data_IF_350177255739
#
_entry.id   IF_350177255739
#
_cell.length_a   1.000
_cell.length_b   1.000
_cell.length_c   1.000
_cell.angle_alpha   90.00
_cell.angle_beta   90.00
_cell.angle_gamma   90.00
#
_symmetry.space_group_name_H-M   'P 1'
#
loop_
_entity.id
_entity.type
_entity.pdbx_description
1 polymer ?
#
# COMPACT_ATOMS: atom_id res chain seq x y z
N UNK A 1 -38.27 51.09 -7.87
CA UNK A 1 -37.63 51.24 -8.80
C UNK A 1 -36.30 50.12 -8.48
N UNK A 2 -36.72 48.75 -8.13
CA UNK A 2 -35.49 47.60 -7.16
C UNK A 2 -34.45 46.94 -8.81
N UNK A 3 -33.58 47.56 -7.79
CA UNK A 3 -32.45 47.20 -8.56
C UNK A 3 -32.30 46.02 -8.39
N UNK A 4 -31.81 44.57 -9.14
CA UNK A 4 -31.49 43.40 -9.08
C UNK A 4 -29.96 43.59 -9.28
N UNK A 5 -29.25 43.06 -8.22
CA UNK A 5 -27.73 42.63 -8.45
C UNK A 5 -27.83 41.68 -8.94
N UNK A 6 -27.16 41.35 -9.94
CA UNK A 6 -26.50 40.47 -11.05
C UNK A 6 -25.67 40.08 -10.44
N UNK A 7 -25.76 38.75 -9.37
CA UNK A 7 -23.94 38.24 -9.10
C UNK A 7 -23.26 37.70 -10.02
N UNK A 8 -22.39 37.48 -10.68
CA UNK A 8 -21.44 36.69 -11.15
C UNK A 8 -20.93 36.02 -10.57
N UNK A 9 -21.26 34.71 -10.81
CA UNK A 9 -20.67 33.47 -9.88
C UNK A 9 -19.13 33.22 -10.28
N UNK A 10 -18.30 32.93 -8.87
CA UNK A 10 -16.99 33.47 -8.76
C UNK A 10 -15.94 32.18 -9.82
N UNK A 11 -17.15 31.20 -10.37
CA UNK A 11 -16.46 30.38 -11.25
C UNK A 11 -15.98 30.94 -12.66
N UNK A 12 -16.98 32.17 -12.62
CA UNK A 12 -16.45 32.41 -14.13
C UNK A 12 -15.71 33.78 -14.46
N UNK A 13 -14.63 33.74 -13.25
CA UNK A 13 -13.55 34.87 -12.67
C UNK A 13 -12.51 34.36 -13.25
N UNK A 14 -11.76 34.65 -14.08
CA UNK A 14 -10.26 33.75 -14.13
C UNK A 14 -9.18 34.27 -12.74
N UNK A 15 -9.32 33.18 -11.75
CA UNK A 15 -8.51 33.22 -10.34
C UNK A 15 -6.99 33.36 -10.17
N UNK A 16 -6.02 33.09 -11.40
CA UNK A 16 -4.84 33.49 -11.38
C UNK A 16 -4.31 33.79 -12.85
N UNK A 17 -3.66 35.14 -13.21
CA UNK A 17 -3.50 35.36 -14.42
C UNK A 17 -1.85 34.92 -14.40
N UNK A 18 -1.69 33.96 -15.76
CA UNK A 18 -0.55 33.24 -15.69
C UNK A 18 0.80 34.45 -15.92
N UNK A 19 0.22 35.89 -16.32
CA UNK A 19 0.84 37.06 -16.58
C UNK A 19 2.02 37.34 -15.56
N UNK A 20 1.36 36.71 -14.22
CA UNK A 20 2.35 37.38 -13.31
C UNK A 20 3.67 36.80 -12.30
N UNK A 21 4.03 35.48 -13.36
CA UNK A 21 4.71 34.28 -12.86
C UNK A 21 6.28 33.98 -13.53
N UNK A 22 6.33 35.57 -14.12
CA UNK A 22 7.74 35.65 -15.08
C UNK A 22 8.48 37.30 -14.49
N UNK A 23 8.97 36.78 -13.63
CA UNK A 23 10.17 37.90 -13.07
C UNK A 23 10.71 36.94 -11.64
N UNK A 24 11.62 35.70 -11.74
CA UNK A 24 12.64 35.24 -10.88
C UNK A 24 13.96 34.76 -12.01
N UNK A 25 15.10 35.24 -12.05
CA UNK A 25 16.16 34.24 -12.50
C UNK A 25 16.82 33.49 -11.26
N UNK A 26 17.42 32.65 -12.39
CA UNK A 26 18.16 31.41 -11.75
C UNK A 26 19.24 31.92 -11.15
N UNK A 27 20.00 31.32 -10.26
CA UNK A 27 21.32 30.90 -10.62
C UNK A 27 21.88 29.29 -10.86
N UNK A 28 22.17 28.56 -11.68
CA UNK A 28 22.57 27.63 -11.65
C UNK A 28 24.17 27.80 -12.35
N UNK A 29 25.12 27.54 -11.56
CA UNK A 29 26.59 27.39 -12.39
C UNK A 29 27.50 28.01 -11.26
N UNK A 30 28.46 26.98 -10.38
CA UNK A 30 29.78 27.02 -10.56
C UNK A 30 29.98 25.49 -9.82
N UNK A 31 30.62 24.84 -10.61
CA UNK A 31 31.68 23.64 -10.85
C UNK A 31 32.86 23.81 -10.32
N UNK A 32 33.58 22.83 -9.63
CA UNK A 32 34.95 22.40 -9.72
C UNK A 32 35.75 22.98 -8.54
N UNK A 33 35.90 22.13 -7.21
CA UNK A 33 37.00 21.76 -6.21
C UNK A 33 37.03 20.17 -6.11
N UNK A 34 37.76 19.49 -6.65
CA UNK A 34 38.46 18.63 -5.63
C UNK A 34 38.22 17.71 -4.67
N UNK A 35 37.88 16.42 -5.14
CA UNK A 35 38.37 15.25 -4.52
C UNK A 35 39.21 14.80 -3.62
N UNK A 36 38.87 13.96 -2.66
CA UNK A 36 39.57 13.05 -1.90
C UNK A 36 38.98 11.87 -1.56
N UNK A 37 39.04 10.70 -2.52
CA UNK A 37 38.66 8.78 -2.57
C UNK A 37 39.76 8.62 -1.57
N UNK A 38 39.57 8.27 -0.35
CA UNK A 38 40.48 7.79 0.68
C UNK A 38 40.06 5.91 -0.38
N UNK A 39 40.84 5.67 -1.26
CA UNK A 39 41.30 4.38 -1.55
C UNK A 39 42.48 3.81 0.12
N UNK A 40 41.57 2.30 0.35
CA UNK A 40 42.77 1.81 1.07
C UNK A 40 43.13 0.59 0.72
N UNK A 41 44.22 0.36 0.15
CA UNK A 41 45.20 -0.39 -0.94
C UNK A 41 45.35 -1.79 0.63
N UNK A 42 44.72 -2.95 -0.11
CA UNK A 42 45.61 -4.19 0.77
C UNK A 42 46.97 -4.46 0.09
N UNK A 43 48.22 -4.46 1.46
CA UNK A 43 49.14 -4.89 1.19
C UNK A 43 49.17 -6.59 1.70
N UNK A 44 49.29 -7.58 0.70
CA UNK A 44 49.98 -9.18 0.85
C UNK A 44 51.67 -9.15 1.38
N UNK A 45 51.43 -9.88 1.96
CA UNK A 45 52.68 -10.23 2.64
C UNK A 45 52.57 -11.97 3.23
N UNK A 46 53.04 -12.58 1.71
CA UNK A 46 53.68 -13.97 1.74
C UNK A 46 53.42 -14.92 2.75
N UNK A 47 52.76 -16.01 2.30
CA UNK A 47 53.16 -17.64 2.44
C UNK A 47 54.62 -17.68 2.91
N UNK A 48 54.98 -18.53 3.64
CA UNK A 48 55.39 -20.11 3.05
C UNK A 48 56.18 -20.83 4.24
N UNK A 49 55.52 -22.03 4.69
CA UNK A 49 56.86 -23.18 4.59
C UNK A 49 57.86 -23.21 5.83
N UNK A 50 57.61 -24.26 6.76
CA UNK A 50 58.27 -25.35 6.96
C UNK A 50 59.28 -26.45 5.60
N UNK A 51 60.48 -26.23 5.68
CA UNK A 51 60.98 -27.25 6.63
C UNK A 51 62.80 -26.98 6.47
N UNK A 52 63.49 -27.97 7.34
CA UNK A 52 64.84 -28.00 8.00
C UNK A 52 65.58 -27.57 7.90
N UNK A 53 66.64 -27.81 8.58
CA UNK A 53 67.72 -27.64 9.81
C UNK A 53 69.17 -27.29 8.71
N UNK A 54 69.56 -26.36 8.84
CA UNK A 54 70.97 -26.26 8.78
C UNK A 54 72.23 -25.77 9.54
N UNK A 55 73.15 -26.49 10.32
CA UNK A 55 74.20 -26.36 11.08
C UNK A 55 74.87 -24.89 10.55
N UNK A 56 75.00 -24.02 11.85
CA UNK A 56 75.54 -22.69 11.62
C UNK A 56 75.42 -22.32 13.67
N UNK A 57 76.97 -21.39 14.02
CA UNK A 57 76.95 -21.34 15.01
C UNK A 57 76.52 -21.05 15.84
N UNK A 58 76.76 -22.00 17.35
CA UNK A 58 76.03 -22.04 18.43
C UNK A 58 75.98 -20.59 19.12
N UNK A 59 75.15 -20.06 19.03
CA UNK A 59 74.48 -18.20 19.24
C UNK A 59 74.02 -19.02 20.61
N UNK A 60 74.40 -17.93 22.12
CA UNK A 60 73.52 -18.05 23.24
C UNK A 60 72.26 -17.88 23.20
N UNK A 61 71.08 -19.16 23.28
CA UNK A 61 69.92 -19.13 23.41
C UNK A 61 69.41 -17.52 23.98
N UNK A 62 68.87 -16.32 23.94
CA UNK A 62 68.32 -15.29 24.14
C UNK A 62 67.63 -15.43 25.74
N UNK A 63 67.54 -15.28 26.86
CA UNK A 63 67.01 -15.86 27.68
C UNK A 63 65.33 -15.43 27.79
N UNK A 64 64.68 -16.17 27.82
CA UNK A 64 62.68 -16.11 28.14
C UNK A 64 62.77 -14.95 28.08
N UNK A 65 61.76 -14.01 27.22
CA UNK A 65 61.89 -12.55 27.63
C UNK A 65 60.73 -13.04 28.75
N UNK A 66 60.93 -11.81 29.66
CA UNK A 66 60.16 -11.99 31.09
C UNK A 66 58.87 -11.85 30.10
N UNK A 67 57.57 -13.04 30.31
CA UNK A 67 56.45 -12.36 29.92
C UNK A 67 55.88 -12.22 31.33
N UNK A 68 55.49 -10.64 32.11
CA UNK A 68 54.83 -10.73 33.00
C UNK A 68 53.84 -11.37 32.98
N UNK A 69 53.10 -11.81 34.47
CA UNK A 69 52.08 -12.65 34.17
C UNK A 69 50.64 -11.98 33.72
N UNK A 70 50.38 -12.04 32.39
CA UNK A 70 49.02 -11.86 32.01
C UNK A 70 48.07 -12.16 32.18
N UNK A 71 47.44 -10.71 32.36
CA UNK A 71 46.48 -10.53 32.78
C UNK A 71 45.42 -11.62 32.67
N UNK A 72 44.78 -12.50 33.60
CA UNK A 72 44.87 -13.95 33.69
C UNK A 72 44.17 -13.80 32.11
N UNK A 73 43.40 -14.94 31.30
CA UNK A 73 42.32 -14.74 30.48
C UNK A 73 41.01 -14.61 30.90
N UNK A 74 41.01 -14.83 32.02
CA UNK A 74 39.43 -15.26 32.81
C UNK A 74 39.02 -13.93 32.55
N UNK A 75 37.84 -13.26 32.01
CA UNK A 75 37.00 -12.47 32.20
C UNK A 75 36.75 -12.52 33.54
N UNK A 76 37.00 -11.43 33.57
CA UNK A 76 36.31 -10.50 35.94
C UNK A 76 34.94 -11.61 35.79
N UNK A 77 34.72 -12.12 36.82
CA UNK A 77 33.51 -13.23 37.28
C UNK A 77 32.68 -12.09 37.21
N UNK A 78 31.70 -12.05 36.88
CA UNK A 78 30.32 -11.12 36.58
C UNK A 78 29.58 -10.58 38.63
N UNK A 79 30.45 -10.51 38.99
CA UNK A 79 30.58 -10.05 40.24
C UNK A 79 30.58 -8.91 40.07
N UNK A 80 29.59 -7.73 40.34
CA UNK A 80 29.23 -5.85 40.10
C UNK A 80 30.72 -5.65 40.80
N UNK A 81 30.92 -4.65 41.04
CA UNK A 81 32.10 -4.03 42.06
C UNK A 81 31.28 -3.74 42.92
N UNK A 82 31.64 -4.49 44.54
CA UNK A 82 31.39 -4.13 45.19
C UNK A 82 31.44 -2.75 45.50
N UNK A 83 30.61 -2.05 45.61
CA UNK A 83 30.48 -0.64 46.01
C UNK A 83 30.54 -0.52 47.93
N UNK A 84 31.89 -0.20 48.23
CA UNK A 84 32.74 -0.20 49.40
C UNK A 84 31.50 1.31 49.95
N UNK A 85 30.77 0.52 50.89
CA UNK A 85 29.29 1.57 51.73
C UNK A 85 28.58 0.41 52.33
N UNK A 86 29.05 -0.85 52.05
CA UNK A 86 27.13 -1.57 52.46
C UNK A 86 26.30 -1.66 51.34
N UNK A 87 25.04 -2.48 51.65
CA UNK A 87 23.53 -2.30 50.37
C UNK A 87 23.02 -1.00 51.27
N UNK A 88 22.83 -0.57 50.07
CA UNK A 88 21.98 0.89 50.23
C UNK A 88 20.42 0.49 51.17
N UNK A 89 20.20 1.67 51.65
CA UNK A 89 18.68 1.34 52.47
C UNK A 89 17.93 1.80 51.08
N UNK A 90 16.72 1.22 51.42
CA UNK A 90 15.62 1.34 50.77
C UNK A 90 15.41 2.83 50.29
N UNK A 91 15.11 3.93 50.79
CA UNK A 91 15.49 4.94 51.02
C UNK A 91 16.08 6.07 50.25
N UNK A 92 17.66 5.63 50.35
CA UNK A 92 18.55 6.35 49.41
C UNK A 92 18.83 5.61 48.39
N UNK A 93 18.40 4.45 47.99
CA UNK A 93 18.01 3.72 46.36
C UNK A 93 17.17 4.73 45.65
N UNK A 94 15.74 4.73 46.33
CA UNK A 94 14.89 5.85 46.09
C UNK A 94 15.24 7.54 45.90
N UNK A 95 16.25 8.03 46.65
CA UNK A 95 17.23 9.15 46.13
C UNK A 95 17.88 9.37 45.51
N UNK A 96 18.66 8.19 45.46
CA UNK A 96 19.92 8.08 43.82
C UNK A 96 18.76 7.96 42.73
N UNK A 97 17.71 7.38 42.31
CA UNK A 97 17.18 7.60 41.37
C UNK A 97 16.10 8.79 41.03
N UNK A 98 16.15 9.51 42.27
CA UNK A 98 15.86 11.05 41.66
C UNK A 98 16.44 11.76 41.43
N UNK A 99 18.09 11.58 41.75
CA UNK A 99 19.38 12.70 41.56
C UNK A 99 19.38 12.67 40.00
N UNK A 100 19.32 13.87 39.56
CA UNK A 100 19.28 14.50 38.13
C UNK A 100 20.94 14.58 38.20
N UNK A 101 21.47 14.41 36.88
CA UNK A 101 23.01 14.41 36.64
C UNK A 101 23.46 14.34 35.55
N UNK A 102 24.21 15.10 34.72
CA UNK A 102 24.24 15.34 33.70
C UNK A 102 24.64 14.06 32.40
N UNK A 103 24.27 13.98 31.35
CA UNK A 103 24.40 12.32 30.59
C UNK A 103 23.71 11.31 30.81
N UNK A 104 22.71 11.53 32.14
CA UNK A 104 21.93 10.09 32.66
C UNK A 104 20.72 10.59 31.89
N UNK A 105 19.66 9.19 31.52
CA UNK A 105 18.42 9.72 31.75
C UNK A 105 17.95 10.43 32.56
N UNK A 106 16.69 11.19 32.18
CA UNK A 106 16.48 11.79 33.06
C UNK A 106 15.20 11.10 34.21
N UNK A 107 14.89 11.80 35.69
CA UNK A 107 15.32 10.64 36.38
C UNK A 107 13.04 10.19 36.40
N UNK A 108 12.36 9.15 36.65
CA UNK A 108 11.25 8.57 36.32
C UNK A 108 9.93 9.27 36.77
N UNK A 109 10.01 10.31 37.53
CA UNK A 109 8.79 11.54 38.31
C UNK A 109 9.41 12.85 37.20
N UNK A 110 9.99 12.37 36.40
CA UNK A 110 10.20 14.00 35.23
C UNK A 110 9.00 13.63 33.79
N UNK A 111 8.70 14.74 33.47
CA UNK A 111 8.19 14.87 32.19
C UNK A 111 9.47 14.59 30.73
N UNK A 112 10.20 14.49 30.88
CA UNK A 112 11.60 13.86 29.71
C UNK A 112 11.30 12.59 29.97
N UNK A 113 11.39 12.06 31.10
CA UNK A 113 11.62 10.58 31.30
C UNK A 113 9.92 10.02 30.87
N UNK A 114 8.49 10.50 31.38
CA UNK A 114 7.35 10.06 30.69
C UNK A 114 7.38 10.50 28.94
N UNK A 115 7.85 11.25 28.20
CA UNK A 115 7.82 11.55 26.92
C UNK A 115 8.82 10.30 26.10
N UNK A 116 10.11 10.01 26.82
CA UNK A 116 11.10 9.25 25.87
C UNK A 116 10.72 7.77 26.06
N UNK A 117 9.85 7.49 27.38
CA UNK A 117 9.46 5.72 27.54
C UNK A 117 8.24 5.80 27.66
N UNK A 118 7.31 6.45 27.00
CA UNK A 118 5.89 6.05 26.45
C UNK A 118 5.95 5.85 25.17
N UNK A 119 5.37 4.88 24.85
CA UNK A 119 5.41 4.03 23.45
C UNK A 119 4.40 4.85 22.55
N UNK A 120 2.91 5.27 23.25
CA UNK A 120 2.30 5.60 22.32
C UNK A 120 2.29 6.91 21.95
N UNK A 121 3.00 8.17 22.70
CA UNK A 121 3.50 9.07 21.94
C UNK A 121 4.51 8.84 20.92
N UNK A 122 5.64 8.14 20.75
CA UNK A 122 6.27 7.48 19.64
C UNK A 122 6.03 6.90 18.42
N UNK A 123 4.61 6.17 19.14
CA UNK A 123 3.51 5.61 17.76
C UNK A 123 2.77 6.63 16.93
N UNK A 124 2.62 7.45 18.11
CA UNK A 124 1.31 8.43 17.82
C UNK A 124 2.45 9.54 16.91
N UNK A 125 3.79 10.31 17.26
CA UNK A 125 4.19 10.88 16.14
C UNK A 125 4.63 10.30 14.99
N UNK A 126 5.35 8.98 14.72
CA UNK A 126 5.27 8.16 13.86
C UNK A 126 4.75 8.16 13.18
N UNK A 127 3.20 7.65 13.12
CA UNK A 127 1.79 7.08 12.24
C UNK A 127 1.20 8.53 12.19
N UNK A 128 1.75 9.15 12.95
CA UNK A 128 0.72 10.73 12.44
C UNK A 128 1.64 11.56 11.58
N UNK A 129 3.08 11.49 11.75
CA UNK A 129 3.93 11.81 10.67
C UNK A 129 3.76 10.90 9.34
N UNK A 130 3.90 10.07 9.52
CA UNK A 130 3.76 9.39 7.89
C UNK A 130 2.13 9.25 7.45
N UNK A 131 1.31 9.32 7.94
CA UNK A 131 0.08 9.12 7.78
C UNK A 131 0.06 11.03 7.02
N UNK A 132 0.30 11.93 7.84
CA UNK A 132 0.33 13.37 7.23
C UNK A 132 1.25 13.45 6.06
N UNK A 133 2.24 13.12 5.71
CA UNK A 133 2.94 12.64 4.55
C UNK A 133 2.41 12.45 3.55
N UNK A 134 1.54 10.99 4.04
CA UNK A 134 1.29 10.18 2.84
C UNK A 134 -0.50 11.43 2.35
N UNK A 135 -0.73 11.62 3.43
CA UNK A 135 -2.27 12.69 2.55
C UNK A 135 -1.37 14.35 1.85
N UNK A 136 -0.53 14.49 2.63
CA UNK A 136 -0.01 15.56 1.62
C UNK A 136 0.11 15.36 -0.07
N UNK A 137 1.35 13.87 0.16
CA UNK A 137 1.80 13.48 -1.09
C UNK A 137 0.26 13.08 -2.07
N UNK A 138 -0.55 12.74 -1.46
CA UNK A 138 -1.51 12.33 -2.12
C UNK A 138 -2.45 13.62 -2.78
N UNK A 139 -2.83 14.29 -1.73
CA UNK A 139 -2.84 15.61 -2.17
C UNK A 139 -2.56 16.81 -3.24
N UNK A 140 -0.79 16.45 -3.18
CA UNK A 140 -0.36 17.22 -4.25
C UNK A 140 -0.50 16.45 -5.28
N UNK A 141 -0.30 15.03 -5.41
CA UNK A 141 -1.00 13.89 -6.32
C UNK A 141 -2.13 14.30 -7.19
N UNK A 142 -2.46 14.56 -6.48
CA UNK A 142 -4.63 14.49 -6.85
C UNK A 142 -4.59 15.99 -8.13
N UNK A 143 -3.76 17.20 -7.36
CA UNK A 143 -4.19 18.46 -7.77
C UNK A 143 -2.80 18.14 -9.05
N UNK A 144 -1.67 17.55 -9.56
CA UNK A 144 -0.83 17.73 -10.48
C UNK A 144 -1.50 16.67 -11.70
N UNK A 145 -2.44 15.38 -11.35
CA UNK A 145 -2.69 14.38 -12.13
C UNK A 145 -4.36 14.44 -12.51
N UNK A 146 -5.08 15.68 -11.79
CA UNK A 146 -6.60 15.49 -11.81
C UNK A 146 -6.86 16.47 -12.55
N UNK A 147 -7.75 16.23 -13.58
CA UNK A 147 -8.64 17.36 -14.13
C UNK A 147 -9.83 17.90 -13.58
N UNK A 148 -9.96 17.78 -12.53
CA UNK A 148 -10.85 18.35 -11.37
C UNK A 148 -10.01 19.03 -10.20
N UNK A 149 -9.00 19.64 -10.23
CA UNK A 149 -8.41 20.02 -9.36
C UNK A 149 -8.74 22.01 -8.77
N UNK A 150 -9.26 22.07 -9.92
CA UNK A 150 -9.16 23.75 -9.63
C UNK A 150 -10.79 23.48 -9.15
N UNK A 151 -11.40 22.70 -9.12
CA UNK A 151 -13.30 22.35 -8.73
C UNK A 151 -12.86 22.12 -6.48
N UNK A 152 -11.73 21.57 -5.96
CA UNK A 152 -11.26 22.02 -4.84
C UNK A 152 -11.78 22.71 -3.98
N UNK A 153 -12.12 23.27 -2.78
CA UNK A 153 -11.79 24.10 -1.61
C UNK A 153 -10.94 24.77 -1.72
N UNK A 154 -10.25 26.29 -1.64
CA UNK A 154 -9.89 26.72 -1.07
C UNK A 154 -9.68 26.30 0.23
N UNK A 155 -7.75 26.61 0.63
CA UNK A 155 -7.66 26.60 1.67
C UNK A 155 -8.32 26.92 2.75
N UNK A 156 -8.83 28.11 2.62
CA UNK A 156 -9.29 29.00 3.72
C UNK A 156 -11.03 28.51 3.99
N UNK A 157 -11.87 27.84 3.15
CA UNK A 157 -12.58 27.54 3.50
C UNK A 157 -13.01 25.91 3.82
N UNK A 158 -11.79 25.47 4.50
CA UNK A 158 -11.68 24.11 5.04
C UNK A 158 -11.63 25.07 6.58
N UNK A 159 -11.42 26.08 7.25
CA UNK A 159 -11.19 26.73 8.47
C UNK A 159 -12.20 26.91 8.48
N UNK A 160 -13.23 27.86 7.99
CA UNK A 160 -14.20 28.35 7.78
C UNK A 160 -15.24 28.07 8.22
N UNK A 161 -15.32 26.29 6.76
CA UNK A 161 -16.49 25.84 6.41
C UNK A 161 -16.31 24.80 6.58
N UNK A 162 -15.70 24.19 7.34
CA UNK A 162 -14.87 22.50 7.73
C UNK A 162 -15.97 21.14 7.12
N UNK A 163 -17.45 21.63 7.46
CA UNK A 163 -18.34 20.43 6.80
C UNK A 163 -18.62 20.43 5.41
N UNK A 164 -18.80 21.54 4.50
CA UNK A 164 -19.59 21.92 3.33
C UNK A 164 -17.77 21.38 2.60
N UNK A 165 -16.47 22.25 2.89
CA UNK A 165 -15.87 22.03 2.48
C UNK A 165 -15.20 20.30 2.22
N UNK A 166 -15.57 19.72 2.99
CA UNK A 166 -15.03 17.92 3.36
C UNK A 166 -16.49 17.48 2.52
N UNK A 167 -17.52 17.66 1.95
CA UNK A 167 -18.86 17.17 1.18
C UNK A 167 -18.06 17.67 -0.17
N UNK A 168 -17.97 18.95 0.01
CA UNK A 168 -17.10 19.06 -1.78
C UNK A 168 -15.77 18.28 -2.42
N UNK A 169 -15.00 17.81 -1.27
CA UNK A 169 -13.89 17.07 -1.49
C UNK A 169 -14.26 15.46 -2.04
N UNK A 170 -15.31 15.34 -1.45
CA UNK A 170 -15.97 13.95 -1.48
C UNK A 170 -16.20 13.66 -2.91
N UNK A 171 -17.43 14.71 -3.38
CA UNK A 171 -18.03 14.70 -4.19
C UNK A 171 -16.92 14.80 -5.82
N UNK A 172 -15.57 15.79 -5.52
CA UNK A 172 -14.56 16.04 -6.44
C UNK A 172 -13.78 14.53 -6.52
N UNK A 173 -13.67 13.69 -5.48
CA UNK A 173 -13.39 12.54 -5.79
C UNK A 173 -13.70 11.49 -6.34
N UNK A 174 -15.23 11.48 -5.49
CA UNK A 174 -16.20 10.76 -6.86
C UNK A 174 -16.02 10.89 -8.34
N UNK A 175 -15.80 12.40 -8.64
CA UNK A 175 -15.82 12.76 -10.14
C UNK A 175 -14.24 11.84 -10.63
N UNK A 176 -13.79 12.07 -9.62
CA UNK A 176 -11.77 11.56 -10.29
C UNK A 176 -12.18 10.24 -10.78
N UNK A 177 -12.80 9.35 -9.72
CA UNK A 177 -12.95 8.25 -9.62
C UNK A 177 -13.81 7.77 -10.87
N UNK A 178 -14.70 8.68 -11.20
CA UNK A 178 -15.62 8.03 -12.30
C UNK A 178 -15.24 8.13 -13.63
N UNK A 179 -14.50 9.49 -13.48
CA UNK A 179 -13.32 9.70 -14.68
C UNK A 179 -12.53 8.92 -15.16
N UNK A 180 -11.52 7.82 -13.86
CA UNK A 180 -10.45 6.87 -14.34
C UNK A 180 -10.99 5.80 -14.60
N UNK A 181 -12.19 5.49 -14.25
CA UNK A 181 -13.16 4.30 -14.18
C UNK A 181 -13.30 4.54 -16.04
N UNK A 182 -14.06 5.51 -16.10
CA UNK A 182 -14.68 5.60 -17.79
C UNK A 182 -13.44 5.62 -18.49
N UNK A 183 -12.11 5.73 -18.70
CA UNK A 183 -10.88 6.09 -18.52
C UNK A 183 -10.39 4.20 -18.84
N UNK A 184 -10.23 3.76 -18.14
CA UNK A 184 -9.94 2.10 -17.93
C UNK A 184 -10.75 1.22 -18.77
N UNK A 185 -12.23 1.74 -18.61
CA UNK A 185 -13.31 1.20 -19.61
C UNK A 185 -13.34 1.20 -20.80
N UNK A 186 -13.20 2.65 -21.04
CA UNK A 186 -12.53 2.59 -22.80
C UNK A 186 -11.74 2.27 -22.78
N UNK A 187 -10.43 1.95 -22.37
CA UNK A 187 -9.36 1.13 -22.99
C UNK A 187 -9.41 -0.32 -23.03
N UNK A 188 -10.36 -0.95 -22.02
CA UNK A 188 -10.39 -2.38 -22.01
C UNK A 188 -11.25 -2.48 -23.19
N UNK A 189 -12.81 -1.53 -23.54
CA UNK A 189 -13.77 -1.90 -25.20
C UNK A 189 -12.62 -1.88 -25.91
N UNK A 190 -11.80 -1.08 -25.86
CA UNK A 190 -11.08 -0.89 -27.57
C UNK A 190 -10.11 -2.20 -27.63
N UNK A 191 -9.51 -2.97 -26.01
CA UNK A 191 -8.97 -3.72 -26.20
C UNK A 191 -9.52 -4.99 -27.03
N UNK A 192 -11.17 -5.20 -26.07
CA UNK A 192 -12.19 -6.43 -26.18
C UNK A 192 -12.06 -6.18 -28.26
N UNK A 193 -12.71 -5.09 -28.39
CA UNK A 193 -13.01 -4.86 -29.68
C UNK A 193 -11.73 -5.48 -30.82
N UNK A 194 -10.60 -4.92 -30.23
CA UNK A 194 -9.43 -5.29 -31.36
C UNK A 194 -9.23 -6.81 -31.25
N UNK A 195 -9.86 -7.59 -30.17
CA UNK A 195 -9.83 -9.20 -29.57
C UNK A 195 -10.60 -9.77 -31.00
N UNK A 196 -11.65 -9.10 -30.86
CA UNK A 196 -13.17 -9.38 -31.43
C UNK A 196 -12.79 -9.21 -32.93
N UNK A 197 -12.12 -8.39 -33.44
CA UNK A 197 -12.08 -8.15 -34.76
C UNK A 197 -11.06 -9.15 -35.17
N UNK A 198 -10.08 -9.42 -34.67
CA UNK A 198 -8.88 -10.76 -34.64
C UNK A 198 -9.58 -12.17 -34.69
N UNK A 199 -10.60 -12.07 -33.92
CA UNK A 199 -11.17 -13.49 -33.80
C UNK A 199 -12.38 -13.57 -35.06
N UNK A 200 -12.56 -12.40 -35.42
CA UNK A 200 -13.91 -12.52 -36.32
C UNK A 200 -12.78 -12.45 -37.89
N UNK A 201 -12.03 -12.09 -38.29
CA UNK A 201 -10.92 -12.32 -39.52
C UNK A 201 -10.56 -13.35 -39.22
N UNK A 202 -10.17 -14.24 -38.55
CA UNK A 202 -9.92 -15.36 -38.43
C UNK A 202 -10.67 -16.62 -38.74
N UNK A 203 -12.24 -16.07 -38.22
CA UNK A 203 -13.21 -17.10 -38.73
C UNK A 203 -13.76 -16.96 -40.22
N UNK A 204 -13.62 -15.59 -40.55
CA UNK A 204 -14.13 -15.54 -42.28
C UNK A 204 -12.43 -15.92 -43.02
N UNK A 205 -11.49 -16.00 -42.62
CA UNK A 205 -10.62 -17.26 -43.03
C UNK A 205 -10.11 -18.30 -42.92
N UNK A 206 -11.41 -18.83 -42.23
CA UNK A 206 -11.40 -20.26 -42.14
C UNK A 206 -9.69 -20.77 -40.85
N UNK A 207 -8.98 -19.76 -40.08
CA UNK A 207 -8.14 -20.27 -39.41
C UNK A 207 -8.58 -20.72 -38.30
N UNK A 208 -8.04 -21.39 -37.21
CA UNK A 208 -7.47 -22.13 -35.94
C UNK A 208 -8.17 -21.07 -35.24
N UNK A 209 -9.30 -21.46 -34.15
CA UNK A 209 -8.82 -20.25 -32.92
C UNK A 209 -7.92 -20.13 -32.16
N UNK A 210 -7.68 -19.04 -31.81
CA UNK A 210 -6.28 -19.08 -30.59
C UNK A 210 -6.36 -20.13 -29.20
N UNK A 211 -5.35 -21.22 -29.41
CA UNK A 211 -5.20 -21.49 -28.48
C UNK A 211 -4.10 -20.67 -27.18
N UNK A 212 -4.66 -20.31 -26.04
CA UNK A 212 -4.06 -19.30 -25.39
C UNK A 212 -2.74 -19.89 -24.95
N UNK A 213 -1.68 -19.96 -24.51
CA UNK A 213 -0.85 -19.70 -23.76
C UNK A 213 -1.11 -21.19 -23.06
N UNK A 214 -0.42 -22.23 -22.92
CA UNK A 214 -0.69 -23.55 -22.44
C UNK A 214 -2.06 -24.51 -22.92
N UNK A 215 -2.25 -23.80 -24.11
CA UNK A 215 -3.82 -24.76 -24.72
C UNK A 215 -4.72 -24.86 -24.20
N UNK A 216 -5.16 -23.89 -23.63
CA UNK A 216 -6.14 -23.55 -23.04
C UNK A 216 -7.59 -22.67 -24.11
N UNK A 217 -8.52 -23.03 -24.15
CA UNK A 217 -9.42 -22.27 -24.91
C UNK A 217 -9.75 -21.12 -24.28
N UNK A 218 -8.67 -20.34 -24.86
CA UNK A 218 -8.86 -18.87 -24.68
C UNK A 218 -10.26 -18.32 -24.36
N UNK A 219 -11.11 -17.86 -23.50
CA UNK A 219 -12.33 -16.99 -22.71
C UNK A 219 -13.20 -16.48 -24.01
N UNK A 220 -13.63 -16.82 -24.87
CA UNK A 220 -14.09 -16.13 -26.18
C UNK A 220 -15.33 -15.10 -25.41
N UNK A 221 -15.51 -14.15 -26.08
CA UNK A 221 -16.42 -12.66 -25.90
C UNK A 221 -17.17 -13.10 -26.72
N UNK A 222 -18.46 -14.21 -26.53
CA UNK A 222 -19.65 -14.46 -26.80
C UNK A 222 -20.19 -12.92 -27.89
N UNK A 223 -20.10 -12.95 -29.22
CA UNK A 223 -20.53 -11.71 -29.95
C UNK A 223 -22.33 -11.61 -29.90
N UNK A 224 -22.50 -10.31 -30.07
CA UNK A 224 -23.88 -10.15 -29.92
C UNK A 224 -24.85 -11.16 -30.68
N UNK A 225 -24.86 -11.80 -32.27
CA UNK A 225 -25.23 -12.32 -32.66
C UNK A 225 -25.54 -13.58 -31.99
N UNK A 226 -24.03 -14.55 -31.60
CA UNK A 226 -24.48 -15.72 -30.65
C UNK A 226 -24.75 -16.20 -29.48
N UNK A 227 -24.94 -14.46 -28.55
CA UNK A 227 -25.96 -14.10 -27.54
C UNK A 227 -27.38 -14.28 -28.20
N UNK A 228 -27.73 -13.48 -29.21
CA UNK A 228 -28.96 -13.46 -29.82
C UNK A 228 -29.64 -14.71 -30.71
N UNK A 229 -28.49 -15.52 -30.48
CA UNK A 229 -28.85 -17.00 -31.15
C UNK A 229 -29.49 -17.88 -30.17
N UNK A 230 -28.45 -17.83 -28.94
CA UNK A 230 -28.72 -18.38 -27.80
C UNK A 230 -29.85 -18.39 -26.99
N UNK A 231 -30.07 -17.66 -26.99
CA UNK A 231 -31.44 -16.54 -26.50
C UNK A 231 -32.69 -17.22 -27.11
N UNK A 232 -32.67 -16.93 -28.53
CA UNK A 232 -33.89 -18.00 -29.46
C UNK A 232 -33.98 -19.02 -29.05
N UNK A 233 -32.64 -19.47 -28.70
CA UNK A 233 -32.87 -21.37 -28.26
C UNK A 233 -33.15 -21.67 -27.02
N UNK A 234 -33.03 -21.16 -26.26
CA UNK A 234 -33.10 -20.86 -24.91
C UNK A 234 -35.05 -20.63 -24.71
N UNK A 235 -35.71 -20.00 -25.87
CA UNK A 235 -37.28 -19.80 -25.72
C UNK A 235 -37.72 -21.21 -26.34
N UNK A 236 -37.19 -22.22 -27.33
CA UNK A 236 -37.81 -22.93 -27.87
C UNK A 236 -37.44 -24.16 -26.64
N UNK A 237 -36.60 -24.25 -25.82
CA UNK A 237 -35.85 -25.14 -25.02
C UNK A 237 -37.38 -25.82 -24.17
N UNK A 238 -38.14 -24.87 -23.69
CA UNK A 238 -38.93 -24.84 -22.71
C UNK A 238 -40.16 -25.94 -23.00
N UNK A 239 -40.61 -25.17 -24.31
CA UNK A 239 -41.82 -25.56 -24.91
C UNK A 239 -41.51 -27.75 -25.23
N UNK A 240 -40.92 -28.10 -25.63
CA UNK A 240 -41.02 -29.53 -25.57
C UNK A 240 -40.87 -30.34 -24.16
N UNK A 241 -40.76 -29.84 -23.18
CA UNK A 241 -40.69 -30.68 -21.64
C UNK A 241 -41.67 -30.78 -21.38
N UNK A 242 -42.71 -29.89 -21.77
CA UNK A 242 -44.00 -29.88 -21.31
C UNK A 242 -44.98 -30.61 -21.66
N UNK A 243 -44.53 -31.06 -22.68
CA UNK A 243 -45.71 -32.38 -23.58
C UNK A 243 -46.03 -33.95 -23.05
N UNK A 244 -44.60 -33.86 -22.19
CA UNK A 244 -44.88 -35.62 -21.62
C UNK A 244 -44.98 -35.64 -20.11
N UNK A 245 -45.69 -34.79 -19.68
CA UNK A 245 -46.15 -34.73 -18.56
C UNK A 245 -47.45 -34.64 -17.92
N UNK A 246 -48.24 -34.90 -19.22
CA UNK A 246 -49.71 -34.30 -19.19
C UNK A 246 -50.65 -35.81 -18.64
N UNK A 247 -50.58 -36.71 -17.80
CA UNK A 247 -51.32 -36.90 -17.34
C UNK A 247 -51.01 -37.49 -15.78
N UNK A 248 -51.73 -36.76 -14.76
CA UNK A 248 -52.26 -36.98 -13.48
C UNK A 248 -52.55 -35.94 -12.97
N UNK A 249 -53.67 -35.76 -12.73
CA UNK A 249 -54.34 -34.76 -11.25
C UNK A 249 -55.10 -32.89 -11.90
N UNK A 250 -56.46 -33.34 -11.87
CA UNK A 250 -57.06 -32.71 -12.03
C UNK A 250 -57.28 -32.32 -10.20
N UNK A 251 -57.42 -30.78 -9.87
CA UNK A 251 -58.22 -30.36 -9.16
C UNK A 251 -57.20 -29.75 -7.67
N UNK A 252 -57.26 -28.72 -7.38
CA UNK A 252 -58.02 -27.93 -6.69
C UNK A 252 -57.61 -26.22 -6.64
N UNK A 253 -58.33 -25.60 -7.11
CA UNK A 253 -58.71 -23.96 -6.60
C UNK A 253 -57.33 -23.33 -6.69
N UNK A 254 -57.16 -21.89 -7.59
CA UNK A 254 -58.43 -20.84 -7.72
C UNK A 254 -57.66 -19.50 -7.05
N UNK A 255 -57.57 -18.24 -7.67
CA UNK A 255 -57.81 -17.32 -7.95
C UNK A 255 -56.50 -16.45 -7.00
N UNK A 256 -55.78 -15.42 -7.16
CA UNK A 256 -56.11 -14.26 -7.99
C UNK A 256 -54.96 -13.60 -8.97
N UNK A 257 -55.07 -13.33 -9.90
CA UNK A 257 -54.71 -12.56 -10.95
C UNK A 257 -55.17 -11.01 -10.16
N UNK A 258 -54.47 -9.76 -10.47
CA UNK A 258 -54.25 -9.08 -11.80
C UNK A 258 -53.29 -7.48 -11.10
N UNK A 259 -52.14 -7.50 -12.37
CA UNK A 259 -51.88 -6.52 -12.27
C UNK A 259 -50.05 -5.83 -11.56
N UNK A 260 -49.26 -5.35 -12.26
CA UNK A 260 -48.57 -4.74 -12.88
C UNK A 260 -47.37 -4.36 -12.79
N UNK A 261 -46.72 -4.73 -14.32
CA UNK A 261 -45.58 -4.16 -15.44
C UNK A 261 -44.25 -4.18 -13.96
N UNK A 262 -43.28 -4.58 -14.91
CA UNK A 262 -41.54 -4.13 -13.87
C UNK A 262 -40.42 -5.40 -14.40
N UNK A 263 -40.29 -5.24 -16.35
CA UNK A 263 -39.61 -5.93 -16.41
C UNK A 263 -38.08 -5.43 -15.97
N UNK A 264 -37.08 -6.26 -14.98
CA UNK A 264 -36.04 -6.03 -15.11
C UNK A 264 -35.01 -7.03 -15.01
N UNK A 265 -34.08 -6.86 -15.96
CA UNK A 265 -32.62 -8.00 -16.40
C UNK A 265 -32.12 -8.68 -14.86
N UNK A 266 -32.37 -10.49 -15.11
CA UNK A 266 -31.34 -11.16 -14.31
C UNK A 266 -29.90 -10.89 -15.12
N UNK A 267 -28.94 -10.22 -14.02
CA UNK A 267 -28.29 -10.76 -13.99
C UNK A 267 -27.37 -11.71 -12.71
N UNK A 268 -25.90 -11.74 -12.56
CA UNK A 268 -26.41 -13.03 -11.51
C UNK A 268 -26.01 -11.93 -9.87
N UNK A 269 -27.36 -12.52 -9.47
CA UNK A 269 -27.66 -11.58 -8.60
C UNK A 269 -26.44 -11.99 -6.89
N UNK A 270 -25.48 -11.22 -6.43
CA UNK A 270 -24.70 -11.05 -5.21
C UNK A 270 -25.77 -11.61 -4.33
N UNK A 271 -25.74 -12.95 -3.93
CA UNK A 271 -26.22 -13.28 -2.59
C UNK A 271 -25.42 -12.59 -1.51
N UNK A 272 -25.74 -11.94 -0.59
CA UNK A 272 -24.93 -11.99 0.62
C UNK A 272 -24.97 -13.05 1.44
N UNK A 273 -23.67 -13.15 1.33
CA UNK A 273 -23.05 -14.17 2.32
C UNK A 273 -24.06 -14.35 3.84
N UNK A 274 -24.61 -15.56 4.42
CA UNK A 274 -25.56 -15.46 5.35
C UNK A 274 -24.13 -15.14 6.40
N UNK A 275 -23.83 -15.24 8.09
CA UNK A 275 -23.02 -14.63 9.02
C UNK A 275 -22.01 -15.96 8.95
N UNK A 276 -22.69 -17.30 8.81
CA UNK A 276 -22.44 -18.66 9.06
C UNK A 276 -21.21 -18.63 7.89
N UNK A 277 -21.89 -18.50 6.88
CA UNK A 277 -21.22 -18.83 5.13
C UNK A 277 -19.45 -18.15 5.26
N UNK A 278 -20.04 -16.46 5.71
CA UNK A 278 -18.74 -15.43 6.08
C UNK A 278 -17.76 -16.41 7.24
N UNK A 279 -18.68 -16.95 8.38
CA UNK A 279 -17.12 -17.59 8.99
C UNK A 279 -16.48 -18.77 8.44
N UNK A 280 -17.57 -19.37 7.80
CA UNK A 280 -16.84 -20.90 7.07
C UNK A 280 -15.51 -20.34 5.99
N UNK A 281 -15.80 -19.18 4.96
CA UNK A 281 -14.52 -19.01 4.21
C UNK A 281 -13.43 -17.94 5.08
N UNK A 282 -13.69 -17.21 6.48
CA UNK A 282 -12.75 -17.04 6.66
C UNK A 282 -12.08 -17.98 7.74
N UNK A 283 -12.35 -19.00 8.07
CA UNK A 283 -11.68 -19.81 8.94
C UNK A 283 -10.77 -20.90 7.64
N UNK A 284 -11.27 -21.18 6.63
CA UNK A 284 -10.72 -21.74 5.47
C UNK A 284 -9.65 -20.94 4.76
N UNK A 285 -9.72 -19.97 4.67
CA UNK A 285 -8.56 -18.70 4.57
C UNK A 285 -7.65 -18.45 5.65
N UNK A 286 -8.16 -18.53 6.68
CA UNK A 286 -7.16 -18.51 7.87
C UNK A 286 -6.27 -19.95 7.89
N UNK A 287 -6.95 -20.87 7.62
CA UNK A 287 -6.31 -22.63 7.46
C UNK A 287 -5.32 -22.81 6.35
N UNK A 288 -6.10 -22.12 4.96
CA UNK A 288 -4.65 -21.91 4.25
C UNK A 288 -3.24 -21.10 4.31
N UNK A 289 -4.06 -19.85 5.00
CA UNK A 289 -2.76 -19.13 4.93
C UNK A 289 -1.53 -20.14 6.77
N UNK A 290 -1.79 -20.38 7.22
CA UNK A 290 -1.46 -21.27 8.22
C UNK A 290 -0.98 -22.20 7.55
N UNK A 291 -0.86 -22.83 6.81
CA UNK A 291 -0.21 -24.02 5.92
C UNK A 291 1.00 -23.54 5.33
N UNK A 292 1.47 -22.38 5.10
CA UNK A 292 2.42 -21.97 4.14
C UNK A 292 3.44 -21.83 4.97
N UNK A 293 3.56 -22.01 6.04
CA UNK A 293 5.01 -21.78 7.14
C UNK A 293 4.90 -23.27 7.63
#
# INVERSE_FOLDING_TARGET
MASTRTSIPRFLLPQSGLIWRRAAPSPSGSASASRRILLRLASSSSSSSTPSNPSGPRVLAKPERFNPPSHGSRLPKKTPPRHYGGDLSFEEAAAQAQRDYPGMPPPPNTRAYWFIHNRWIHVFITVGTLSGLAIFTFAMNFKHTSPFADMLPPASDYLYHPISSVRMLIEVLRLHEAHKTAQINEKRKRNVEDVAKRAAYRKAHGLPDEMGLFNQPMARIKTDEEMAAERGQAGNGVQQQQRQGGEQKLEESGEAAVAAAGTQKIGPEVRRLTEEERQAVVKEAKQKWLGIF
#
